data_IF_908255413738
#
_entry.id   IF_908255413738
#
_cell.length_a   1.000
_cell.length_b   1.000
_cell.length_c   1.000
_cell.angle_alpha   90.00
_cell.angle_beta   90.00
_cell.angle_gamma   90.00
#
_symmetry.space_group_name_H-M   'P 1'
#
loop_
_entity.id
_entity.type
_entity.pdbx_description
1 polymer ?
#
# COMPACT_ATOMS: atom_id res chain seq x y z
N UNK A 1 34.19 -15.70 -0.85
CA UNK A 1 33.02 -15.39 -0.06
C UNK A 1 31.89 -16.21 -0.66
N UNK A 2 31.77 -17.21 0.17
CA UNK A 2 30.92 -18.83 -0.74
C UNK A 2 29.55 -18.12 -0.53
N UNK A 3 29.52 -17.07 0.58
CA UNK A 3 27.86 -16.77 0.89
C UNK A 3 26.76 -16.56 -0.15
N UNK A 4 26.74 -15.80 -1.01
CA UNK A 4 26.27 -15.29 -2.41
C UNK A 4 25.54 -16.67 -3.27
N UNK A 5 26.92 -17.35 -3.17
CA UNK A 5 27.01 -18.64 -4.01
C UNK A 5 25.76 -19.80 -3.06
N UNK A 6 25.80 -19.70 -2.11
CA UNK A 6 25.29 -20.87 -1.06
C UNK A 6 23.41 -19.88 -1.29
N UNK A 7 23.48 -19.28 -0.86
CA UNK A 7 22.01 -18.44 -1.08
C UNK A 7 21.32 -18.70 -2.23
N UNK A 8 22.53 -18.67 -3.51
CA UNK A 8 21.63 -18.81 -5.13
C UNK A 8 21.28 -20.16 -4.99
N UNK A 9 22.11 -20.91 -4.39
CA UNK A 9 21.67 -22.81 -4.47
C UNK A 9 20.11 -22.42 -2.92
N UNK A 10 20.08 -22.52 -2.67
CA UNK A 10 18.90 -22.05 -1.79
C UNK A 10 17.92 -21.66 -2.44
N UNK A 11 18.25 -20.29 -2.81
CA UNK A 11 16.84 -19.66 -3.26
C UNK A 11 17.43 -19.12 -4.66
N UNK A 12 17.26 -19.96 -5.75
CA UNK A 12 17.39 -19.36 -7.12
C UNK A 12 16.84 -17.94 -7.68
N UNK A 13 17.42 -17.45 -8.42
CA UNK A 13 16.48 -16.08 -8.63
C UNK A 13 16.77 -15.17 -8.06
N UNK A 14 17.10 -15.12 -6.73
CA UNK A 14 17.77 -14.34 -5.41
C UNK A 14 19.09 -13.52 -5.55
N UNK A 15 19.24 -12.27 -5.92
CA UNK A 15 20.69 -11.69 -5.79
C UNK A 15 21.14 -11.43 -4.59
N UNK A 16 22.42 -11.52 -4.17
CA UNK A 16 22.93 -10.78 -2.70
C UNK A 16 24.04 -10.28 -3.49
N UNK A 17 24.09 -8.36 -2.50
CA UNK A 17 24.94 -7.74 -2.60
C UNK A 17 25.73 -7.60 -1.40
N UNK A 18 26.70 -7.68 -1.21
CA UNK A 18 27.78 -8.09 0.13
C UNK A 18 28.94 -7.05 0.27
N UNK A 19 29.13 -6.30 1.42
CA UNK A 19 30.13 -5.45 1.73
C UNK A 19 30.63 -5.87 3.17
N UNK A 20 32.05 -5.55 3.11
CA UNK A 20 32.50 -6.18 4.37
C UNK A 20 33.69 -5.16 4.46
N UNK A 21 33.82 -3.99 5.67
CA UNK A 21 34.76 -3.45 6.05
C UNK A 21 35.26 -3.27 7.35
N UNK A 22 36.53 -3.37 7.32
CA UNK A 22 37.11 -3.10 8.74
C UNK A 22 37.05 -1.75 9.40
N UNK A 23 37.25 -1.84 10.54
CA UNK A 23 37.01 -0.69 11.13
C UNK A 23 37.94 -1.12 12.79
N UNK A 24 38.36 0.18 13.16
CA UNK A 24 39.17 0.51 14.58
C UNK A 24 37.89 1.53 15.51
N UNK A 25 38.20 0.97 16.89
CA UNK A 25 37.28 2.03 17.59
C UNK A 25 37.39 3.26 17.64
N UNK A 26 36.53 4.21 17.88
CA UNK A 26 35.84 4.82 17.14
C UNK A 26 35.78 5.35 16.16
N UNK A 27 36.09 5.08 15.15
CA UNK A 27 35.84 4.92 13.37
C UNK A 27 34.20 4.36 13.07
N UNK A 28 33.47 4.39 13.94
CA UNK A 28 32.28 3.44 13.32
C UNK A 28 31.71 4.54 12.32
N UNK A 29 31.45 5.57 12.32
CA UNK A 29 30.76 6.63 11.47
C UNK A 29 30.97 6.51 10.04
N UNK A 30 32.60 6.92 10.18
CA UNK A 30 33.45 6.92 8.60
C UNK A 30 32.66 5.47 8.08
N UNK A 31 33.40 3.72 8.96
CA UNK A 31 33.19 2.91 8.34
C UNK A 31 31.63 3.10 7.95
N UNK A 32 30.80 3.37 8.06
CA UNK A 32 29.30 2.96 8.24
C UNK A 32 29.17 3.57 6.63
N UNK A 33 29.48 5.10 6.42
CA UNK A 33 29.61 5.42 5.33
C UNK A 33 30.26 4.73 4.33
N UNK A 34 31.30 4.79 4.49
CA UNK A 34 32.27 3.64 3.39
C UNK A 34 32.08 2.01 2.94
N UNK A 35 31.02 2.27 4.21
CA UNK A 35 30.23 0.65 3.57
C UNK A 35 29.07 0.73 2.83
N UNK A 36 28.27 1.37 2.81
CA UNK A 36 27.31 2.44 2.17
C UNK A 36 27.67 2.56 0.84
N UNK A 37 28.88 3.32 0.76
CA UNK A 37 29.41 3.33 -1.03
C UNK A 37 30.04 1.89 -1.45
N UNK A 38 30.73 1.08 -0.55
CA UNK A 38 31.16 0.11 -1.74
C UNK A 38 29.72 -0.98 -1.81
N UNK A 39 28.67 -0.38 -1.22
CA UNK A 39 27.24 -1.37 -0.94
C UNK A 39 26.61 -0.98 -2.50
N UNK A 40 26.67 0.16 -2.70
CA UNK A 40 26.61 0.83 -3.76
C UNK A 40 27.32 0.36 -5.35
N UNK A 41 28.99 0.14 -4.93
CA UNK A 41 29.51 -0.01 -6.45
C UNK A 41 29.68 -1.62 -6.33
N UNK A 42 28.74 -2.60 -5.15
CA UNK A 42 28.34 -3.88 -5.36
C UNK A 42 27.11 -4.16 -6.28
N UNK A 43 26.30 -3.38 -6.20
CA UNK A 43 24.73 -3.43 -6.42
C UNK A 43 24.90 -3.24 -8.18
N UNK A 44 26.00 -2.03 -8.67
CA UNK A 44 26.13 -2.10 -9.65
C UNK A 44 27.19 -3.32 -10.43
N UNK A 45 27.65 -4.46 -9.76
CA UNK A 45 27.88 -5.34 -10.45
C UNK A 45 26.91 -6.48 -10.87
N UNK A 46 26.88 -6.76 -12.38
CA UNK A 46 25.97 -7.65 -12.51
C UNK A 46 26.05 -9.38 -11.68
N UNK A 47 25.63 -9.66 -11.36
CA UNK A 47 25.65 -11.04 -10.85
C UNK A 47 24.99 -11.88 -11.95
N UNK A 48 26.07 -13.25 -11.92
CA UNK A 48 25.58 -14.61 -12.89
C UNK A 48 24.92 -15.14 -12.57
N UNK A 49 24.11 -14.97 -13.49
CA UNK A 49 22.65 -16.46 -13.09
C UNK A 49 23.57 -17.73 -12.58
N UNK A 50 23.11 -18.61 -11.85
CA UNK A 50 23.63 -19.68 -11.03
C UNK A 50 23.38 -20.96 -11.87
N UNK A 51 22.13 -20.47 -12.95
CA UNK A 51 21.47 -21.55 -13.62
C UNK A 51 22.09 -20.85 -15.34
N UNK A 52 22.69 -22.14 -16.08
CA UNK A 52 23.16 -21.36 -17.42
C UNK A 52 22.11 -22.11 -18.30
N UNK A 53 21.10 -21.36 -18.69
CA UNK A 53 20.18 -22.18 -19.84
C UNK A 53 20.69 -22.34 -21.34
N UNK A 54 21.50 -23.18 -21.53
CA UNK A 54 22.33 -23.51 -23.04
C UNK A 54 20.77 -23.45 -24.02
N UNK A 55 21.02 -23.38 -25.39
CA UNK A 55 20.81 -23.76 -26.61
C UNK A 55 19.67 -24.98 -26.54
N UNK A 56 18.57 -25.21 -26.68
CA UNK A 56 17.85 -26.66 -26.48
C UNK A 56 17.18 -27.28 -25.68
N UNK A 57 17.32 -26.03 -24.32
CA UNK A 57 16.82 -26.78 -23.02
C UNK A 57 15.29 -26.14 -23.30
N UNK A 58 14.56 -26.81 -22.58
CA UNK A 58 13.14 -26.08 -22.41
C UNK A 58 12.86 -25.21 -21.93
N UNK A 59 11.88 -23.75 -21.71
CA UNK A 59 11.93 -22.66 -20.59
C UNK A 59 10.70 -22.65 -20.12
N UNK A 60 10.30 -22.40 -19.12
CA UNK A 60 9.46 -21.49 -18.16
C UNK A 60 8.57 -20.13 -19.32
N UNK A 61 7.77 -20.38 -19.74
CA UNK A 61 7.27 -19.18 -20.55
C UNK A 61 7.08 -18.25 -19.37
N UNK A 62 7.15 -18.13 -18.26
CA UNK A 62 6.77 -16.83 -17.71
C UNK A 62 7.40 -15.94 -16.83
N UNK A 63 8.67 -16.81 -17.13
CA UNK A 63 10.18 -16.69 -16.35
C UNK A 63 11.08 -16.26 -16.85
N UNK A 64 10.95 -17.47 -18.78
CA UNK A 64 12.28 -17.62 -19.54
C UNK A 64 13.39 -18.27 -18.46
N UNK A 65 13.13 -19.08 -17.25
CA UNK A 65 14.00 -19.24 -16.82
C UNK A 65 14.55 -21.19 -17.31
N UNK A 66 15.52 -21.98 -16.92
CA UNK A 66 15.09 -23.26 -17.31
C UNK A 66 14.03 -24.04 -16.63
N UNK A 67 13.48 -25.11 -17.60
CA UNK A 67 12.66 -25.69 -17.15
C UNK A 67 13.04 -26.90 -16.06
N UNK A 68 12.45 -26.79 -14.81
CA UNK A 68 12.75 -27.54 -13.98
C UNK A 68 11.49 -28.72 -13.58
N UNK A 69 11.45 -30.09 -13.69
CA UNK A 69 10.73 -31.24 -13.41
C UNK A 69 10.71 -31.44 -11.79
N UNK A 70 9.95 -30.79 -10.76
CA UNK A 70 10.00 -31.30 -9.80
C UNK A 70 8.68 -32.22 -9.89
N UNK A 71 8.57 -33.25 -9.61
CA UNK A 71 7.16 -34.49 -9.40
C UNK A 71 6.70 -33.94 -8.33
N UNK A 72 5.98 -32.31 -8.01
CA UNK A 72 4.74 -32.41 -7.60
C UNK A 72 4.55 -30.53 -7.69
N UNK A 73 3.09 -30.59 -9.08
CA UNK A 73 2.27 -29.54 -9.25
C UNK A 73 2.59 -27.97 -9.63
N UNK A 74 1.86 -26.86 -10.57
CA UNK A 74 0.69 -27.19 -10.80
C UNK A 74 -0.06 -27.15 -12.35
N UNK A 75 -0.68 -28.04 -12.35
CA UNK A 75 -1.24 -28.51 -13.78
C UNK A 75 -0.87 -29.23 -14.28
N UNK A 76 -1.14 -30.98 -15.06
CA UNK A 76 -0.34 -31.99 -15.64
C UNK A 76 0.59 -31.38 -16.72
N UNK A 77 -0.02 -29.84 -17.58
CA UNK A 77 0.85 -29.64 -18.70
C UNK A 77 1.87 -28.10 -18.49
N UNK A 78 1.71 -27.32 -17.39
CA UNK A 78 2.61 -26.00 -17.01
C UNK A 78 4.35 -26.22 -16.92
N UNK A 79 5.22 -26.19 -17.26
CA UNK A 79 6.62 -26.04 -17.35
C UNK A 79 6.88 -24.68 -16.06
N UNK A 80 8.21 -24.96 -15.39
CA UNK A 80 7.96 -24.57 -14.10
C UNK A 80 9.54 -24.25 -14.37
N UNK A 81 10.28 -23.54 -14.01
CA UNK A 81 11.51 -23.30 -13.21
C UNK A 81 11.63 -23.15 -11.75
N UNK A 82 13.21 -23.53 -11.49
CA UNK A 82 13.50 -24.20 -9.78
C UNK A 82 13.00 -23.17 -9.30
N UNK A 83 12.99 -21.73 -9.18
CA UNK A 83 12.84 -20.60 -8.62
C UNK A 83 11.38 -20.37 -8.21
N UNK A 84 10.54 -20.56 -9.55
CA UNK A 84 8.99 -20.65 -8.97
C UNK A 84 8.49 -21.81 -8.25
N UNK A 85 9.29 -22.93 -8.38
CA UNK A 85 8.97 -24.45 -7.35
C UNK A 85 8.86 -24.34 -5.73
N UNK A 86 10.41 -23.18 -5.61
CA UNK A 86 10.39 -22.65 -4.34
C UNK A 86 9.84 -22.29 -3.31
N UNK A 87 9.40 -21.33 -4.79
CA UNK A 87 8.10 -20.01 -4.21
C UNK A 87 6.77 -20.55 -3.89
N UNK A 88 6.44 -22.14 -4.82
CA UNK A 88 5.26 -22.25 -4.48
C UNK A 88 5.20 -23.01 -2.76
N UNK A 89 6.66 -23.97 -2.83
CA UNK A 89 6.89 -24.31 -1.24
C UNK A 89 6.80 -23.55 -0.35
N UNK A 90 7.31 -22.31 -0.37
CA UNK A 90 7.58 -21.49 0.84
C UNK A 90 6.24 -20.75 0.62
N UNK A 91 5.73 -20.23 -0.43
CA UNK A 91 3.96 -19.53 -0.24
C UNK A 91 2.92 -20.65 0.79
N UNK A 92 3.21 -21.76 1.30
CA UNK A 92 2.73 -22.05 2.41
C UNK A 92 2.63 -21.76 3.62
N UNK A 93 3.65 -20.89 4.24
CA UNK A 93 4.13 -20.44 5.52
C UNK A 93 2.96 -19.29 5.71
N UNK A 94 2.91 -19.51 7.59
CA UNK A 94 2.16 -17.90 8.00
C UNK A 94 3.09 -16.91 8.45
N UNK A 95 3.93 -17.16 8.19
CA UNK A 95 5.10 -16.48 9.10
C UNK A 95 4.89 -14.66 9.13
N UNK A 96 4.45 -14.10 7.98
CA UNK A 96 4.49 -12.88 7.29
C UNK A 96 2.49 -12.60 8.21
N UNK A 97 1.22 -13.30 8.50
CA UNK A 97 0.51 -13.55 8.59
C UNK A 97 0.45 -13.79 10.17
N UNK A 98 0.91 -14.18 10.85
CA UNK A 98 1.48 -14.33 12.09
C UNK A 98 1.91 -13.09 12.52
N UNK A 99 2.85 -12.48 12.07
CA UNK A 99 2.96 -11.23 12.65
C UNK A 99 1.85 -9.91 12.73
N UNK A 100 0.67 -10.30 11.32
CA UNK A 100 -0.60 -9.39 11.58
C UNK A 100 -1.94 -9.80 12.51
N UNK A 101 -1.70 -10.73 12.46
CA UNK A 101 -2.38 -11.45 13.40
C UNK A 101 -2.18 -11.65 14.97
N UNK A 102 -1.22 -11.28 15.16
CA UNK A 102 -0.83 -11.21 16.46
C UNK A 102 -0.36 -12.65 16.83
N UNK A 103 -0.03 -13.85 16.24
CA UNK A 103 -0.33 -15.12 16.50
C UNK A 103 -1.37 -15.84 16.49
N UNK A 104 -2.50 -15.30 16.36
CA UNK A 104 -4.10 -15.93 16.12
C UNK A 104 -3.56 -17.23 16.00
N UNK A 105 -4.14 -18.45 16.56
CA UNK A 105 -3.99 -19.74 16.14
C UNK A 105 -5.36 -19.57 15.23
N UNK A 106 -4.36 -20.36 13.94
CA UNK A 106 -5.37 -20.61 12.33
C UNK A 106 -5.28 -22.02 12.00
N UNK A 107 -5.54 -22.64 11.44
CA UNK A 107 -5.47 -23.35 10.24
C UNK A 107 -5.03 -22.81 8.71
N UNK A 108 -3.73 -23.06 8.68
CA UNK A 108 -2.91 -22.30 7.11
C UNK A 108 -3.50 -23.57 5.98
N UNK A 109 -4.66 -24.17 5.98
CA UNK A 109 -4.93 -24.44 4.81
C UNK A 109 -6.12 -23.95 4.55
N UNK A 110 -7.02 -23.70 5.39
CA UNK A 110 -8.65 -22.93 5.75
C UNK A 110 -8.66 -21.66 5.76
N UNK A 111 -7.73 -21.41 6.84
CA UNK A 111 -7.62 -19.54 6.70
C UNK A 111 -7.21 -18.82 5.88
N UNK A 112 -5.85 -19.65 5.38
CA UNK A 112 -4.91 -18.41 4.39
C UNK A 112 -5.33 -19.00 3.27
N UNK A 113 -4.82 -18.19 1.72
CA UNK A 113 -5.43 -18.53 0.89
C UNK A 113 -4.51 -17.92 -0.40
N UNK A 114 -4.31 -19.51 -1.23
CA UNK A 114 -3.02 -18.66 -2.17
C UNK A 114 -3.73 -18.28 -3.60
N UNK A 115 -4.44 -19.29 -3.49
CA UNK A 115 -6.26 -18.61 -4.87
C UNK A 115 -7.23 -17.43 -4.18
N UNK A 116 -6.95 -16.50 -4.81
CA UNK A 116 -8.04 -15.30 -4.52
C UNK A 116 -9.39 -15.71 -4.63
N UNK A 117 -9.84 -17.17 -5.91
CA UNK A 117 -11.00 -17.55 -6.01
C UNK A 117 -12.26 -17.68 -4.58
N UNK A 118 -10.70 -18.79 -3.63
CA UNK A 118 -11.34 -19.25 -2.55
C UNK A 118 -12.21 -18.06 -1.47
N UNK A 119 -11.51 -16.92 -1.54
CA UNK A 119 -11.61 -15.46 -1.14
C UNK A 119 -13.64 -15.45 -1.28
N UNK A 120 -13.87 -15.44 -2.17
CA UNK A 120 -15.64 -15.39 -3.24
C UNK A 120 -16.45 -16.70 -3.07
N UNK A 121 -15.83 -17.89 -2.99
CA UNK A 121 -16.66 -19.10 -3.46
C UNK A 121 -16.85 -19.20 -4.82
N UNK A 122 -15.79 -18.65 -5.47
CA UNK A 122 -15.83 -18.51 -7.12
C UNK A 122 -17.10 -17.60 -7.49
N UNK A 123 -17.40 -16.72 -7.05
CA UNK A 123 -18.28 -15.46 -7.46
C UNK A 123 -17.33 -14.81 -8.57
N UNK A 124 -17.98 -14.52 -9.60
CA UNK A 124 -17.32 -13.22 -10.83
C UNK A 124 -17.20 -12.32 -10.74
N UNK A 125 -17.79 -11.89 -9.55
CA UNK A 125 -18.02 -10.25 -9.96
C UNK A 125 -17.23 -9.83 -8.46
N UNK A 126 -16.42 -10.19 -8.28
CA UNK A 126 -15.19 -9.82 -6.86
C UNK A 126 -14.47 -8.68 -7.21
N UNK A 127 -14.00 -8.39 -5.94
CA UNK A 127 -12.95 -6.63 -6.18
C UNK A 127 -12.35 -7.31 -4.95
N UNK A 128 -10.99 -6.90 -5.26
CA UNK A 128 -9.79 -7.28 -4.49
C UNK A 128 -9.09 -5.57 -4.30
N UNK A 129 -8.43 -5.43 -3.44
CA UNK A 129 -7.59 -4.26 -3.36
C UNK A 129 -6.33 -4.96 -2.81
N UNK A 130 -5.23 -4.21 -3.45
CA UNK A 130 -3.71 -4.01 -3.12
C UNK A 130 -3.33 -2.70 -2.54
N UNK A 131 -3.23 -3.21 -1.56
CA UNK A 131 -2.78 -1.39 -0.76
C UNK A 131 -0.94 -1.99 -0.31
N UNK A 132 -0.32 -0.72 -0.63
CA UNK A 132 1.32 -0.65 -0.31
C UNK A 132 1.47 0.45 0.16
N UNK A 133 2.26 0.49 1.27
CA UNK A 133 2.02 2.15 2.86
C UNK A 133 3.72 1.69 2.65
N UNK A 134 4.32 3.21 2.97
CA UNK A 134 5.90 3.19 3.04
C UNK A 134 5.66 4.53 3.79
N UNK A 135 7.29 4.70 4.63
CA UNK A 135 7.35 5.35 5.71
C UNK A 135 7.93 6.90 5.04
N UNK A 136 7.70 7.53 5.42
CA UNK A 136 8.10 9.25 5.26
C UNK A 136 9.27 9.29 5.62
N UNK A 137 10.13 9.93 4.62
CA UNK A 137 11.10 10.72 5.13
C UNK A 137 12.37 9.92 6.00
N UNK A 138 12.42 8.66 5.94
CA UNK A 138 13.31 7.55 6.88
C UNK A 138 14.64 7.67 6.32
N UNK A 139 14.88 7.84 5.39
CA UNK A 139 16.04 8.10 5.06
C UNK A 139 17.04 9.56 5.03
N UNK A 140 15.97 10.05 5.45
CA UNK A 140 16.94 11.49 6.21
C UNK A 140 16.99 11.55 7.69
N UNK A 141 16.22 10.43 8.51
CA UNK A 141 16.05 10.24 9.57
C UNK A 141 17.24 9.34 10.05
N UNK A 142 17.67 8.60 9.22
CA UNK A 142 19.01 7.71 9.66
C UNK A 142 19.93 8.92 9.09
N UNK A 143 19.94 9.36 8.06
CA UNK A 143 21.34 10.56 7.96
C UNK A 143 21.21 11.86 9.14
N UNK A 144 20.29 12.59 9.47
CA UNK A 144 20.06 12.81 10.87
C UNK A 144 20.63 12.51 11.84
N UNK A 145 20.08 11.18 12.08
CA UNK A 145 20.32 10.17 13.27
C UNK A 145 22.54 10.10 12.87
N UNK A 146 22.53 9.72 12.09
CA UNK A 146 23.94 9.41 11.25
C UNK A 146 24.95 10.95 12.16
N UNK A 147 24.17 12.31 11.37
CA UNK A 147 24.49 13.51 12.11
C UNK A 147 25.21 13.72 12.90
N UNK A 148 23.63 13.35 13.86
CA UNK A 148 23.77 13.90 15.48
C UNK A 148 24.24 13.02 16.63
N UNK A 149 24.66 11.84 16.13
CA UNK A 149 25.80 10.64 16.08
C UNK A 149 27.29 10.48 16.37
N UNK A 150 27.58 11.34 15.72
CA UNK A 150 28.84 11.83 15.10
C UNK A 150 29.50 12.21 15.56
N UNK A 151 29.68 12.31 17.24
CA UNK A 151 30.22 12.84 18.24
C UNK A 151 30.37 12.03 19.26
N UNK A 152 29.56 10.81 19.01
CA UNK A 152 29.42 9.84 20.04
C UNK A 152 29.54 9.10 20.31
N UNK A 153 30.03 8.09 21.35
CA UNK A 153 30.42 6.65 21.36
C UNK A 153 30.20 5.60 20.17
N UNK A 154 31.10 4.56 19.84
CA UNK A 154 30.17 3.66 18.85
C UNK A 154 29.41 2.79 19.71
N UNK A 155 29.66 2.67 20.98
CA UNK A 155 28.32 1.83 21.75
C UNK A 155 27.24 2.55 21.59
N UNK A 156 27.19 3.98 21.71
CA UNK A 156 25.77 4.63 21.85
C UNK A 156 25.20 4.92 20.27
N UNK A 157 26.11 4.62 19.08
CA UNK A 157 25.72 4.37 17.74
C UNK A 157 25.28 3.48 17.68
N UNK A 158 25.77 2.14 17.99
CA UNK A 158 24.96 0.86 17.67
C UNK A 158 23.76 0.70 18.44
N UNK A 159 23.75 1.50 19.88
CA UNK A 159 22.27 1.13 20.84
C UNK A 159 21.41 2.75 19.96
N UNK A 160 21.74 3.26 19.45
CA UNK A 160 20.88 4.35 18.79
C UNK A 160 19.90 3.72 17.61
N UNK A 161 21.11 3.49 16.66
CA UNK A 161 20.43 2.70 15.53
C UNK A 161 19.63 1.09 15.75
N UNK A 162 20.23 0.08 16.70
CA UNK A 162 19.78 -1.03 16.96
C UNK A 162 18.03 -0.93 17.67
N UNK A 163 17.97 0.40 18.70
CA UNK A 163 16.62 0.92 19.38
C UNK A 163 15.83 1.39 18.39
N UNK A 164 16.30 2.40 17.27
CA UNK A 164 15.25 2.85 16.35
C UNK A 164 14.75 2.17 15.39
N UNK A 165 15.59 0.60 14.97
CA UNK A 165 15.10 -0.03 14.15
C UNK A 165 13.66 -0.73 14.67
N UNK A 166 14.19 -1.28 16.26
CA UNK A 166 13.45 -2.48 16.60
C UNK A 166 12.26 -1.47 17.09
N UNK A 167 12.32 -0.31 17.04
CA UNK A 167 11.13 0.45 17.56
C UNK A 167 10.42 0.89 16.57
N UNK A 168 11.02 1.02 15.18
CA UNK A 168 10.41 1.41 14.11
C UNK A 168 9.54 -0.29 14.18
N UNK A 169 10.07 -1.42 13.71
CA UNK A 169 9.34 -2.72 12.85
C UNK A 169 8.13 -2.60 14.02
N UNK A 170 8.20 -2.56 15.03
CA UNK A 170 7.58 -2.98 16.38
C UNK A 170 5.97 -1.88 16.33
N UNK A 171 6.17 -1.11 15.74
CA UNK A 171 5.19 0.30 15.78
C UNK A 171 4.68 -0.30 14.66
N UNK A 172 5.53 -0.61 13.31
CA UNK A 172 4.73 -0.74 12.42
C UNK A 172 3.51 -2.49 12.47
N UNK A 173 4.57 -3.39 13.16
CA UNK A 173 3.58 -4.47 13.46
C UNK A 173 2.82 -4.74 14.25
N UNK A 174 2.53 -3.17 15.05
CA UNK A 174 2.02 -2.92 16.07
C UNK A 174 0.33 -1.61 15.27
N UNK A 175 0.51 -1.34 14.63
CA UNK A 175 -0.49 -0.79 14.23
C UNK A 175 -1.46 -1.50 12.74
N UNK A 176 -0.15 -2.39 12.57
CA UNK A 176 -0.72 -3.68 11.41
C UNK A 176 -1.71 -4.01 11.96
N UNK A 177 -1.06 -4.55 13.60
CA UNK A 177 -2.26 -5.86 14.18
C UNK A 177 -3.51 -4.72 14.91
N UNK A 178 -3.23 -3.61 15.35
CA UNK A 178 -4.48 -2.65 15.77
C UNK A 178 -5.88 -2.87 14.46
N UNK A 179 -5.20 -2.91 13.54
CA UNK A 179 -6.02 -2.36 12.52
C UNK A 179 -6.61 -3.84 11.63
N UNK A 180 -5.69 -4.79 11.99
CA UNK A 180 -6.51 -6.24 11.65
C UNK A 180 -7.39 -6.61 12.70
N UNK A 181 -7.04 -6.73 13.78
CA UNK A 181 -8.17 -6.38 14.89
C UNK A 181 -9.71 -5.82 14.51
N UNK A 182 -9.63 -4.83 14.26
CA UNK A 182 -10.61 -3.67 14.54
C UNK A 182 -11.58 -3.82 12.97
N UNK A 183 -10.70 -4.51 11.95
CA UNK A 183 -11.05 -3.90 10.52
C UNK A 183 -11.14 -5.49 9.83
N UNK A 184 -10.79 -6.35 10.19
CA UNK A 184 -10.80 -7.92 9.90
C UNK A 184 -10.98 -9.05 10.35
N UNK A 185 -11.15 -8.95 11.57
CA UNK A 185 -10.51 -10.02 12.51
C UNK A 185 -12.29 -10.96 12.23
N UNK A 186 -13.26 -9.91 12.30
CA UNK A 186 -14.72 -10.27 12.56
C UNK A 186 -15.25 -10.28 11.74
N UNK A 187 -14.64 -9.72 10.46
CA UNK A 187 -15.24 -10.07 8.95
C UNK A 187 -14.86 -11.32 8.38
N UNK A 188 -14.18 -12.44 9.31
CA UNK A 188 -14.09 -13.84 8.62
C UNK A 188 -15.37 -14.73 8.84
N UNK A 189 -16.06 -14.50 7.73
CA UNK A 189 -16.92 -15.31 7.67
C UNK A 189 -16.67 -17.15 7.81
N UNK A 190 -18.00 -17.63 8.57
CA UNK A 190 -17.47 -19.38 8.75
C UNK A 190 -17.23 -19.87 7.01
N UNK A 191 -16.33 -21.17 7.65
CA UNK A 191 -16.39 -21.63 5.97
C UNK A 191 -15.29 -20.76 5.05
N UNK A 192 -14.91 -19.62 4.87
CA UNK A 192 -14.40 -18.76 4.56
C UNK A 192 -12.45 -18.47 5.08
N UNK A 193 -11.73 -18.67 4.14
CA UNK A 193 -10.26 -17.53 4.74
C UNK A 193 -10.66 -16.17 4.90
N UNK A 194 -9.71 -16.23 5.79
CA UNK A 194 -9.08 -14.36 5.79
C UNK A 194 -9.57 -13.56 5.00
N UNK A 195 -10.43 -12.51 4.88
CA UNK A 195 -10.61 -11.54 4.06
C UNK A 195 -8.78 -10.55 3.59
N UNK A 196 -7.69 -11.27 4.24
CA UNK A 196 -6.82 -10.71 3.57
C UNK A 196 -5.72 -11.16 3.80
N UNK A 197 -4.48 -10.94 2.71
CA UNK A 197 -2.98 -11.56 2.57
C UNK A 197 -1.95 -10.83 2.85
N UNK A 198 -1.21 -10.38 4.07
CA UNK A 198 -0.07 -9.70 3.91
C UNK A 198 0.89 -10.18 3.32
N UNK A 199 1.74 -9.48 2.23
CA UNK A 199 2.81 -9.89 1.75
C UNK A 199 4.14 -9.44 2.31
N UNK A 200 3.97 -8.32 2.15
CA UNK A 200 5.63 -7.10 3.14
C UNK A 200 4.39 -7.01 4.60
N UNK A 201 5.63 -7.26 5.61
CA UNK A 201 5.13 -6.53 6.59
C UNK A 201 6.74 -6.47 7.70
N UNK A 202 7.50 -5.34 7.33
CA UNK A 202 8.09 -5.14 8.63
C UNK A 202 8.98 -3.82 7.87
N UNK A 203 9.66 -3.51 8.79
CA UNK A 203 10.49 -2.39 9.17
C UNK A 203 9.25 -1.25 8.77
N UNK A 204 8.79 0.27 8.05
CA UNK A 204 8.17 1.10 7.38
C UNK A 204 7.27 0.42 6.33
N UNK A 205 7.01 -0.59 5.22
CA UNK A 205 7.20 -1.12 4.80
C UNK A 205 5.67 -2.36 5.21
N UNK A 206 4.44 -2.15 4.29
CA UNK A 206 3.05 -2.83 4.68
C UNK A 206 2.94 -2.67 2.82
N UNK A 207 2.75 -4.18 2.56
CA UNK A 207 1.69 -4.83 1.40
C UNK A 207 1.18 -5.84 1.74
N UNK A 208 -0.05 -5.38 1.17
CA UNK A 208 -1.45 -6.38 1.58
C UNK A 208 -2.40 -6.71 0.57
N UNK A 209 -3.16 -7.65 0.20
CA UNK A 209 -3.96 -8.27 -0.20
C UNK A 209 -5.02 -8.01 0.10
N UNK A 210 -6.47 -7.67 0.21
CA UNK A 210 -7.72 -7.47 0.90
C UNK A 210 -8.41 -7.57 0.30
N UNK A 211 -9.85 -7.99 0.67
CA UNK A 211 -11.16 -7.81 0.04
C UNK A 211 -11.36 -6.18 -0.24
N UNK A 212 -11.89 -5.67 -0.83
CA UNK A 212 -12.20 -4.11 -1.50
C UNK A 212 -13.46 -3.43 -0.46
N UNK A 213 -13.59 -3.80 0.18
CA UNK A 213 -14.95 -2.91 1.02
C UNK A 213 -14.19 -2.87 2.20
N UNK A 214 -13.11 -3.58 2.59
CA UNK A 214 -12.39 -3.37 3.74
C UNK A 214 -11.03 -2.46 3.90
N UNK A 215 -10.13 -2.39 2.64
CA UNK A 215 -9.03 -2.06 2.09
C UNK A 215 -8.93 -0.17 2.41
N UNK A 216 -10.49 0.66 2.36
CA UNK A 216 -10.09 1.95 2.86
C UNK A 216 -10.26 2.30 3.99
N UNK A 217 -11.03 1.18 4.91
CA UNK A 217 -11.12 1.27 6.20
C UNK A 217 -9.36 0.86 6.74
N UNK A 218 -9.24 -0.48 6.83
CA UNK A 218 -8.11 -0.84 7.37
C UNK A 218 -6.53 -0.12 6.69
N UNK A 219 -6.94 0.77 5.58
CA UNK A 219 -5.77 1.70 5.39
C UNK A 219 -5.65 3.19 6.41
N UNK A 220 -6.58 3.38 6.49
CA UNK A 220 -6.42 4.71 6.96
C UNK A 220 -6.42 3.84 8.83
N UNK A 221 -7.10 2.88 9.33
CA UNK A 221 -6.94 2.77 10.85
C UNK A 221 -5.00 2.25 11.07
N UNK A 222 -4.73 1.77 9.87
CA UNK A 222 -3.19 1.47 10.17
C UNK A 222 -2.12 3.06 9.90
N UNK A 223 -2.60 3.72 9.02
CA UNK A 223 -1.89 5.07 8.97
C UNK A 223 -1.63 5.85 10.09
N UNK A 224 -3.26 5.42 10.87
CA UNK A 224 -3.63 6.57 11.96
C UNK A 224 -2.35 6.35 13.40
N UNK A 225 -2.79 4.77 13.45
CA UNK A 225 -2.13 4.14 14.18
C UNK A 225 -0.32 3.94 13.85
N UNK A 226 -0.01 4.44 13.00
CA UNK A 226 1.44 3.56 12.58
C UNK A 226 1.87 5.08 12.90
N UNK A 227 1.48 6.46 13.17
CA UNK A 227 1.67 7.93 13.90
C UNK A 227 1.70 7.77 15.38
N UNK A 228 0.66 7.45 15.75
CA UNK A 228 0.62 7.12 17.31
C UNK A 228 1.51 6.31 17.78
N UNK A 229 1.85 4.87 17.53
CA UNK A 229 2.66 4.20 17.84
C UNK A 229 3.97 4.31 17.35
N UNK A 230 4.41 5.36 16.36
CA UNK A 230 5.67 6.39 16.34
C UNK A 230 6.09 7.08 17.38
N UNK A 231 4.97 7.91 17.17
CA UNK A 231 4.74 8.85 18.50
C UNK A 231 5.26 8.58 19.61
N UNK A 232 4.93 7.59 20.01
CA UNK A 232 5.16 6.90 21.68
C UNK A 232 6.19 6.33 21.47
N UNK A 233 6.62 5.72 20.35
CA UNK A 233 7.85 4.97 20.43
C UNK A 233 9.24 5.33 20.39
N UNK A 234 9.07 6.73 19.98
CA UNK A 234 10.34 7.51 19.54
C UNK A 234 10.55 8.77 20.36
N UNK A 235 9.61 8.79 21.47
CA UNK A 235 10.31 9.36 22.65
C UNK A 235 11.68 9.28 23.11
N UNK A 236 12.07 8.49 23.17
CA UNK A 236 13.60 8.06 23.79
C UNK A 236 14.59 9.00 22.43
N UNK A 237 14.21 8.93 21.61
CA UNK A 237 15.18 10.10 20.61
C UNK A 237 15.71 11.44 20.85
N UNK A 238 14.97 11.76 21.16
CA UNK A 238 15.12 13.05 22.40
C UNK A 238 15.87 13.04 22.98
N UNK A 239 15.22 12.14 24.28
CA UNK A 239 15.64 12.13 25.58
C UNK A 239 17.33 11.52 25.75
N UNK A 240 17.54 10.26 25.28
CA UNK A 240 18.41 9.63 25.23
C UNK A 240 19.59 10.25 24.14
N UNK A 241 19.50 10.40 22.93
CA UNK A 241 20.33 10.66 21.86
C UNK A 241 19.80 12.45 21.91
N UNK A 242 18.92 13.06 22.24
CA UNK A 242 18.81 14.81 21.76
C UNK A 242 18.51 14.89 20.38
N UNK A 243 18.15 13.95 19.80
CA UNK A 243 17.67 14.04 18.56
C UNK A 243 16.51 14.84 18.20
N UNK A 244 16.08 16.02 17.78
CA UNK A 244 14.84 16.59 17.53
C UNK A 244 14.44 16.21 16.00
N UNK A 245 13.16 17.08 16.09
CA UNK A 245 12.19 16.50 14.98
C UNK A 245 11.56 15.06 14.95
N UNK A 246 11.42 14.32 15.55
CA UNK A 246 10.75 12.62 15.18
C UNK A 246 10.04 12.82 16.83
N UNK A 247 9.57 13.89 17.39
CA UNK A 247 8.96 13.91 18.69
C UNK A 247 6.99 14.01 18.85
N UNK A 248 7.01 13.88 17.20
CA UNK A 248 5.57 13.75 16.85
C UNK A 248 5.65 12.25 16.17
N UNK A 249 6.58 11.34 16.04
CA UNK A 249 6.43 10.19 15.16
C UNK A 249 6.95 10.52 13.75
N UNK A 250 6.39 9.03 13.27
CA UNK A 250 6.81 9.15 11.76
C UNK A 250 5.29 8.95 10.93
N UNK A 251 5.62 9.61 9.85
CA UNK A 251 4.31 9.28 9.07
C UNK A 251 4.44 8.56 7.96
N UNK A 252 3.60 7.46 6.84
CA UNK A 252 3.35 6.93 6.12
C UNK A 252 2.46 7.23 5.07
N UNK A 253 3.02 7.57 3.67
CA UNK A 253 2.18 7.05 2.78
C UNK A 253 1.13 5.73 2.10
N UNK A 254 0.06 5.67 1.71
CA UNK A 254 -0.28 4.15 1.17
C UNK A 254 -0.84 5.06 0.39
N UNK A 255 -0.54 3.90 -0.98
CA UNK A 255 -1.52 3.49 -2.26
C UNK A 255 -2.32 2.44 -1.94
N UNK A 256 -3.77 1.94 -2.36
CA UNK A 256 -4.63 1.46 -2.65
C UNK A 256 -5.47 1.73 -4.44
N UNK A 257 -4.73 0.04 -4.92
CA UNK A 257 -5.24 -0.34 -5.75
C UNK A 257 -6.63 -1.46 -5.91
N UNK A 258 -7.65 -0.76 -6.45
CA UNK A 258 -8.79 -1.46 -6.43
C UNK A 258 -9.20 -2.29 -7.77
N UNK A 259 -8.99 -3.32 -7.99
CA UNK A 259 -8.97 -4.40 -8.98
C UNK A 259 -9.91 -5.81 -8.78
N UNK A 260 -10.04 -5.91 -9.92
CA UNK A 260 -10.95 -7.41 -10.26
C UNK A 260 -10.23 -8.64 -9.72
N UNK A 261 -10.33 -9.97 -8.97
CA UNK A 261 -9.54 -11.09 -9.14
C UNK A 261 -9.19 -11.33 -9.68
N UNK A 262 -9.69 -11.37 -10.94
CA UNK A 262 -8.59 -11.64 -12.23
C UNK A 262 -7.39 -10.79 -12.76
N UNK A 263 -7.73 -9.68 -12.30
CA UNK A 263 -6.47 -8.88 -12.77
C UNK A 263 -4.77 -9.27 -12.51
N UNK A 264 -3.90 -9.03 -13.12
CA UNK A 264 -2.72 -9.62 -13.22
C UNK A 264 -2.40 -8.76 -11.80
N UNK A 265 -1.04 -9.46 -10.41
CA UNK A 265 -1.14 -8.82 -9.65
C UNK A 265 0.05 -7.92 -9.50
N UNK A 266 1.41 -8.16 -10.63
CA UNK A 266 2.26 -7.45 -10.74
C UNK A 266 1.60 -5.88 -11.20
N UNK A 267 0.58 -6.01 -12.15
CA UNK A 267 0.36 -4.66 -12.60
C UNK A 267 -0.42 -3.71 -11.17
N UNK A 268 -1.21 -4.70 -10.25
CA UNK A 268 -1.60 -4.09 -9.26
C UNK A 268 -1.06 -3.32 -7.90
N UNK A 269 0.30 -4.33 -8.12
CA UNK A 269 1.08 -4.09 -6.96
C UNK A 269 1.51 -2.40 -7.61
N UNK A 270 2.36 -2.83 -9.16
CA UNK A 270 3.10 -1.42 -9.48
C UNK A 270 2.23 -0.38 -9.39
N UNK A 271 0.64 -0.70 -9.65
CA UNK A 271 -0.21 0.37 -9.64
C UNK A 271 -0.51 1.44 -8.06
N UNK A 272 0.18 0.68 -7.03
CA UNK A 272 -0.13 0.67 -5.36
C UNK A 272 0.65 1.24 -5.14
N UNK A 273 1.95 1.03 -5.45
CA UNK A 273 3.70 1.79 -5.62
C UNK A 273 3.54 2.79 -6.09
N UNK A 274 2.58 3.50 -6.98
CA UNK A 274 3.10 4.24 -7.75
C UNK A 274 2.00 5.42 -7.14
N UNK A 275 0.97 5.27 -6.87
CA UNK A 275 -0.36 5.49 -5.74
C UNK A 275 0.10 6.43 -4.62
N UNK A 276 1.40 5.60 -4.00
CA UNK A 276 1.84 5.55 -2.74
C UNK A 276 2.83 6.59 -2.68
N UNK A 277 3.86 6.73 -3.87
CA UNK A 277 4.63 7.55 -5.01
C UNK A 277 4.03 9.09 -4.66
N UNK A 278 2.79 8.73 -5.04
CA UNK A 278 2.08 10.06 -5.95
C UNK A 278 1.90 10.67 -4.45
N UNK A 279 1.45 10.33 -3.41
CA UNK A 279 1.06 10.70 -1.96
C UNK A 279 2.13 11.26 -1.74
N UNK A 280 3.17 10.42 -1.19
CA UNK A 280 4.99 10.69 -0.40
C UNK A 280 5.07 12.14 -1.68
N UNK A 281 5.05 12.66 -3.00
CA UNK A 281 5.17 13.62 -3.57
C UNK A 281 4.50 14.55 -3.54
N UNK A 282 3.27 14.38 -2.99
CA UNK A 282 2.50 15.60 -2.85
C UNK A 282 2.68 16.33 -1.63
N UNK A 283 2.46 15.45 -0.41
CA UNK A 283 2.95 15.69 1.14
C UNK A 283 4.52 16.52 0.60
N UNK A 284 5.23 16.36 -0.18
CA UNK A 284 6.75 16.92 0.16
C UNK A 284 6.78 18.21 -0.34
N UNK A 285 5.82 17.93 -1.99
CA UNK A 285 6.21 19.47 -2.42
C UNK A 285 5.20 20.71 -1.94
N UNK A 286 3.81 19.73 -1.05
CA UNK A 286 2.55 21.16 -1.28
C UNK A 286 2.76 21.44 0.35
N UNK A 287 3.13 20.27 1.28
CA UNK A 287 3.05 20.11 2.39
C UNK A 287 4.17 20.96 3.03
N UNK A 288 5.54 20.05 2.58
CA UNK A 288 6.83 20.55 2.62
C UNK A 288 7.39 20.03 4.13
N UNK A 289 8.84 19.79 4.65
CA UNK A 289 9.29 19.41 6.27
C UNK A 289 9.61 20.81 6.81
N UNK A 290 8.72 21.53 6.71
CA UNK A 290 8.87 22.86 7.69
C UNK A 290 9.12 22.49 9.16
N UNK A 291 9.79 21.80 9.01
CA UNK A 291 10.77 21.53 10.78
C UNK A 291 9.15 20.66 11.53
N UNK A 292 8.42 20.36 10.79
CA UNK A 292 7.44 18.91 11.44
C UNK A 292 7.41 17.68 10.47
N UNK A 293 7.23 16.47 11.44
CA UNK A 293 7.27 15.10 11.00
C UNK A 293 6.37 15.65 9.26
N UNK A 294 6.13 14.72 8.28
CA UNK A 294 4.99 15.29 7.08
C UNK A 294 4.05 14.26 8.08
N UNK A 295 2.91 14.61 7.05
CA UNK A 295 1.55 14.27 7.60
C UNK A 295 1.56 13.04 6.48
N UNK A 296 0.71 11.90 7.32
CA UNK A 296 0.28 10.51 6.32
C UNK A 296 -0.89 10.57 5.47
N UNK A 297 -0.76 10.36 4.07
CA UNK A 297 -1.41 10.70 2.95
C UNK A 297 -1.88 9.35 2.32
N UNK A 298 -2.97 9.32 1.86
CA UNK A 298 -3.89 8.17 1.04
C UNK A 298 -4.12 8.79 -0.27
N UNK A 299 -3.65 7.59 -1.25
CA UNK A 299 -3.89 7.83 -2.64
C UNK A 299 -4.89 6.55 -3.14
N UNK A 300 -5.97 6.80 -3.63
CA UNK A 300 -6.61 5.08 -4.39
C UNK A 300 -6.82 5.42 -5.99
N UNK A 301 -7.29 4.13 -6.59
CA UNK A 301 -7.65 4.42 -8.15
C UNK A 301 -8.10 2.63 -7.91
N UNK A 302 -9.21 3.02 -8.99
CA UNK A 302 -10.33 1.62 -9.23
C UNK A 302 -9.74 1.53 -10.59
N UNK A 303 -9.46 0.17 -10.98
CA UNK A 303 -8.97 0.03 -12.31
C UNK A 303 -10.50 -0.63 -12.71
N UNK A 304 -11.11 0.07 -13.92
CA UNK A 304 -11.75 -0.41 -14.95
C UNK A 304 -11.73 -0.90 -16.11
N UNK A 305 -10.54 -0.65 -16.63
CA UNK A 305 -10.06 -1.20 -17.70
C UNK A 305 -9.28 -1.93 -18.03
N UNK A 306 -9.19 -3.13 -19.01
CA UNK A 306 -8.08 -4.28 -19.09
C UNK A 306 -7.06 -3.87 -19.01
N UNK A 307 -6.39 -2.83 -19.24
CA UNK A 307 -4.88 -2.43 -20.01
C UNK A 307 -4.80 -0.99 -19.08
N UNK A 308 -3.55 -1.22 -18.42
CA UNK A 308 -2.94 -0.25 -17.64
C UNK A 308 -1.64 0.10 -18.34
N UNK A 309 -1.70 1.20 -19.20
CA UNK A 309 -0.40 2.28 -19.57
C UNK A 309 0.23 1.90 -18.25
N UNK A 310 1.87 2.17 -18.42
CA UNK A 310 2.90 2.34 -17.04
C UNK A 310 2.79 3.54 -16.37
N UNK A 311 2.30 4.87 -17.22
CA UNK A 311 1.93 5.94 -16.43
C UNK A 311 0.75 6.38 -15.74
N UNK A 312 0.75 6.47 -14.49
CA UNK A 312 -0.59 6.81 -13.74
C UNK A 312 -1.01 8.39 -13.89
N UNK A 313 -0.58 9.46 -14.82
CA UNK A 313 -0.96 10.05 -15.14
C UNK A 313 -1.73 10.41 -15.96
N UNK A 314 -1.53 9.56 -17.34
CA UNK A 314 -2.31 9.07 -18.38
C UNK A 314 -3.41 9.08 -18.18
N UNK A 315 -3.50 7.41 -17.55
CA UNK A 315 -4.50 6.77 -16.88
C UNK A 315 -5.79 7.62 -15.71
N UNK A 316 -5.53 8.26 -15.32
CA UNK A 316 -6.28 9.55 -14.31
C UNK A 316 -6.92 10.68 -15.52
N UNK A 317 -6.09 10.81 -16.16
CA UNK A 317 -6.47 11.98 -17.17
C UNK A 317 -7.27 11.33 -17.67
N UNK A 318 -7.49 9.50 -18.58
CA UNK A 318 -8.26 9.21 -19.30
C UNK A 318 -9.47 8.60 -18.53
N UNK A 319 -9.27 8.47 -17.40
CA UNK A 319 -10.32 7.62 -16.63
C UNK A 319 -10.98 8.65 -15.45
N UNK A 320 -10.70 9.96 -15.28
CA UNK A 320 -11.10 10.58 -14.23
C UNK A 320 -11.48 12.31 -14.43
N UNK A 321 -10.52 12.30 -16.00
CA UNK A 321 -10.96 13.79 -16.56
C UNK A 321 -11.86 13.45 -17.29
N UNK A 322 -13.38 14.17 -17.27
CA UNK A 322 -14.68 14.78 -18.04
C UNK A 322 -14.54 16.06 -18.63
N UNK A 323 -13.91 16.56 -19.81
CA UNK A 323 -13.56 17.38 -20.51
C UNK A 323 -12.97 18.89 -19.13
N UNK A 324 -14.36 19.99 -18.61
CA UNK A 324 -13.65 20.60 -17.41
C UNK A 324 -13.69 20.36 -16.09
N UNK A 325 -14.33 18.99 -15.97
CA UNK A 325 -14.25 18.47 -14.63
C UNK A 325 -13.09 17.36 -14.39
N UNK A 326 -12.47 17.42 -13.07
CA UNK A 326 -11.23 16.72 -12.76
C UNK A 326 -11.94 15.83 -11.52
N UNK A 327 -12.59 14.28 -11.53
CA UNK A 327 -13.14 13.35 -10.97
C UNK A 327 -11.47 12.87 -10.06
N UNK A 328 -9.93 13.55 -10.17
CA UNK A 328 -8.90 13.35 -9.44
C UNK A 328 -8.63 14.53 -8.30
N UNK A 329 -9.87 14.13 -7.22
CA UNK A 329 -9.39 14.77 -6.32
C UNK A 329 -8.68 15.22 -5.59
N UNK A 330 -7.69 13.76 -5.91
CA UNK A 330 -5.81 13.84 -5.54
C UNK A 330 -5.78 13.35 -4.06
N UNK A 331 -4.62 12.88 -3.48
CA UNK A 331 -4.45 12.57 -2.34
C UNK A 331 -4.95 13.04 -0.83
N UNK A 332 -5.84 12.17 0.06
CA UNK A 332 -6.28 12.53 1.32
C UNK A 332 -5.31 12.62 2.47
N UNK A 333 -5.55 13.39 2.70
CA UNK A 333 -4.70 13.57 4.53
C UNK A 333 -5.54 12.58 5.28
N UNK A 334 -4.69 12.02 6.48
CA UNK A 334 -4.90 11.45 7.79
C UNK A 334 -4.58 12.33 8.56
N UNK A 335 -5.47 11.75 9.94
CA UNK A 335 -4.98 12.70 11.25
C UNK A 335 -6.00 13.92 11.16
N UNK A 336 -4.92 14.95 11.61
CA UNK A 336 -5.48 16.32 11.50
C UNK A 336 -5.80 17.37 10.34
N UNK A 337 -6.99 17.86 10.23
CA UNK A 337 -7.44 18.11 8.86
C UNK A 337 -6.15 19.40 8.68
N UNK A 338 -6.24 19.86 7.61
CA UNK A 338 -5.31 21.14 7.37
C UNK A 338 -6.50 21.95 6.38
N UNK A 339 -6.40 23.62 6.43
CA UNK A 339 -7.61 23.82 5.06
C UNK A 339 -6.77 24.19 3.80
N UNK A 340 -7.83 23.81 3.07
CA UNK A 340 -7.98 23.69 1.31
C UNK A 340 -6.93 22.20 1.21
N UNK A 341 -6.89 21.34 2.17
CA UNK A 341 -6.54 20.15 1.29
C UNK A 341 -7.46 18.97 1.36
N UNK A 342 -7.86 17.75 0.99
CA UNK A 342 -8.62 16.77 1.45
C UNK A 342 -8.07 15.78 2.05
N UNK A 343 -8.85 15.31 2.73
CA UNK A 343 -9.19 14.61 4.18
C UNK A 343 -9.71 13.69 4.22
N UNK A 344 -9.47 12.69 4.73
CA UNK A 344 -10.29 11.10 4.87
C UNK A 344 -11.82 11.08 5.82
N UNK A 345 -11.58 11.88 6.41
CA UNK A 345 -13.17 12.30 7.42
C UNK A 345 -14.08 13.32 6.36
N UNK A 346 -13.58 13.76 5.30
CA UNK A 346 -14.32 14.22 4.41
C UNK A 346 -15.51 13.09 3.29
N UNK A 347 -14.62 12.07 3.07
CA UNK A 347 -14.96 10.91 2.45
C UNK A 347 -16.28 10.13 3.39
N UNK A 348 -15.79 9.90 4.50
CA UNK A 348 -16.33 9.02 6.22
C UNK A 348 -17.88 9.71 6.27
N UNK A 349 -17.78 11.08 6.49
CA UNK A 349 -19.12 11.57 6.41
C UNK A 349 -19.97 11.40 4.78
N UNK A 350 -19.39 11.72 3.80
CA UNK A 350 -20.10 11.73 2.48
C UNK A 350 -20.76 10.45 2.18
N UNK A 351 -19.94 9.24 2.30
CA UNK A 351 -20.45 7.79 2.60
C UNK A 351 -21.55 7.62 3.74
N UNK A 352 -21.52 7.91 5.03
CA UNK A 352 -22.37 7.52 6.09
C UNK A 352 -23.48 8.39 5.24
N UNK A 353 -23.73 9.49 4.74
CA UNK A 353 -25.07 10.39 4.26
C UNK A 353 -25.53 9.71 2.68
N UNK A 354 -24.70 9.04 2.32
CA UNK A 354 -25.21 8.05 1.18
C UNK A 354 -25.74 7.37 1.84
N UNK A 355 -25.05 5.95 2.72
CA UNK A 355 -25.74 5.29 3.12
C UNK A 355 -27.01 5.33 4.16
N UNK A 356 -26.90 6.61 4.65
CA UNK A 356 -28.32 6.78 5.48
C UNK A 356 -29.52 7.04 4.43
N UNK A 357 -29.15 7.86 3.45
CA UNK A 357 -29.88 8.28 2.56
C UNK A 357 -30.93 7.11 1.46
N UNK A 358 -30.07 5.68 1.31
CA UNK A 358 -29.93 4.58 0.73
C UNK A 358 -31.10 3.61 1.66
N UNK A 359 -31.04 4.09 2.97
CA UNK A 359 -31.99 3.53 3.75
C UNK A 359 -33.19 4.19 4.05
N UNK A 360 -33.52 5.44 3.79
CA UNK A 360 -34.78 5.84 3.79
C UNK A 360 -35.84 5.81 2.81
N UNK A 361 -35.26 4.63 1.91
CA UNK A 361 -36.77 4.51 1.38
C UNK A 361 -36.83 4.67 -0.24
N UNK A 362 -37.70 4.22 -0.73
CA UNK A 362 -37.20 4.38 -2.48
C UNK A 362 -37.40 5.27 -3.19
N UNK A 363 -38.52 6.65 -2.94
CA UNK A 363 -38.31 7.29 -3.58
C UNK A 363 -37.41 8.48 -3.67
N UNK A 364 -36.54 8.59 -2.10
CA UNK A 364 -35.42 9.02 -2.19
C UNK A 364 -33.30 8.54 -2.38
N UNK A 365 -33.96 7.48 -2.05
CA UNK A 365 -32.69 6.06 -3.16
C UNK A 365 -32.82 6.79 -4.31
N UNK A 366 -33.23 7.17 -5.04
CA UNK A 366 -33.47 7.42 -6.89
C UNK A 366 -32.21 8.37 -6.80
N UNK A 367 -32.15 9.54 -5.46
CA UNK A 367 -30.67 10.45 -5.45
C UNK A 367 -29.99 10.04 -5.87
N UNK A 368 -29.49 8.85 -5.35
CA UNK A 368 -27.92 8.34 -5.82
C UNK A 368 -27.79 7.25 -6.89
N UNK A 369 -28.89 7.19 -7.29
CA UNK A 369 -29.07 6.58 -8.74
C UNK A 369 -28.53 7.62 -9.17
N UNK A 370 -29.91 8.45 -9.48
CA UNK A 370 -29.49 10.02 -9.98
C UNK A 370 -27.96 10.60 -10.07
N UNK A 371 -27.33 10.14 -9.53
CA UNK A 371 -25.71 10.83 -8.62
C UNK A 371 -24.86 10.10 -9.46
N UNK A 372 -25.26 8.53 -9.57
CA UNK A 372 -24.60 7.75 -10.50
C UNK A 372 -24.75 7.74 -11.73
N UNK A 373 -26.05 8.28 -12.18
CA UNK A 373 -26.39 8.56 -14.17
C UNK A 373 -24.97 9.90 -14.32
N UNK A 374 -25.90 10.78 -13.42
CA UNK A 374 -25.03 12.40 -13.53
C UNK A 374 -23.41 11.79 -13.61
N UNK A 375 -22.51 11.18 -13.02
CA UNK A 375 -21.38 10.91 -13.19
C UNK A 375 -20.95 10.47 -14.40
N UNK A 376 -22.17 9.32 -15.05
CA UNK A 376 -21.74 8.92 -16.19
C UNK A 376 -22.06 9.76 -17.18
N UNK A 377 -22.90 10.44 -17.25
CA UNK A 377 -23.33 11.62 -18.03
C UNK A 377 -21.95 12.62 -18.26
N UNK A 378 -21.47 12.91 -16.79
CA UNK A 378 -20.42 13.97 -17.07
C UNK A 378 -19.40 13.24 -17.87
N UNK A 379 -19.46 12.20 -17.91
CA UNK A 379 -17.98 11.99 -18.86
C UNK A 379 -18.51 11.50 -20.41
N UNK A 380 -20.09 11.47 -20.53
CA UNK A 380 -20.76 11.63 -22.20
C UNK A 380 -20.61 13.15 -22.43
N UNK A 381 -21.69 13.53 -22.31
CA UNK A 381 -22.68 15.06 -22.49
C UNK A 381 -22.45 15.72 -21.28
N UNK A 382 -21.53 16.83 -21.11
CA UNK A 382 -21.50 18.53 -20.13
C UNK A 382 -23.27 18.69 -20.30
N UNK A 383 -23.75 19.08 -21.19
CA UNK A 383 -25.03 19.68 -21.31
C UNK A 383 -26.32 19.00 -20.25
N UNK A 384 -26.46 17.67 -20.94
CA UNK A 384 -26.95 16.50 -20.13
C UNK A 384 -26.67 16.45 -18.65
N UNK A 385 -25.34 16.54 -18.06
CA UNK A 385 -24.93 16.43 -16.63
C UNK A 385 -25.23 17.58 -16.42
N UNK A 386 -24.92 19.11 -16.81
CA UNK A 386 -25.54 19.99 -15.87
C UNK A 386 -26.96 20.56 -15.93
N UNK A 387 -27.78 19.57 -16.98
CA UNK A 387 -29.30 19.63 -17.12
C UNK A 387 -29.98 18.62 -15.62
N UNK A 388 -29.11 17.64 -15.75
CA UNK A 388 -29.16 16.60 -14.26
C UNK A 388 -29.20 17.25 -13.21
N UNK A 389 -28.03 18.20 -12.96
CA UNK A 389 -27.52 19.06 -11.94
C UNK A 389 -28.61 20.01 -11.29
N UNK A 390 -29.28 20.69 -12.28
CA UNK A 390 -30.22 22.03 -11.36
C UNK A 390 -31.39 20.93 -11.25
N UNK A 391 -31.66 19.67 -12.00
CA UNK A 391 -32.52 19.08 -11.33
C UNK A 391 -32.78 18.31 -10.51
N UNK A 392 -31.35 17.90 -9.61
CA UNK A 392 -31.05 17.18 -8.46
C UNK A 392 -31.49 18.88 -7.80
N UNK A 393 -30.63 19.55 -7.38
CA UNK A 393 -30.50 20.95 -6.79
C UNK A 393 -32.06 20.99 -6.32
N UNK A 394 -32.97 21.20 -7.45
CA UNK A 394 -34.78 21.45 -6.94
C UNK A 394 -35.06 20.37 -6.61
N UNK A 395 -35.41 18.92 -6.88
CA UNK A 395 -36.03 17.96 -6.34
C UNK A 395 -35.42 17.39 -5.28
N UNK A 396 -33.95 17.48 -5.44
CA UNK A 396 -33.81 16.50 -3.99
C UNK A 396 -32.40 17.46 -3.29
N UNK A 397 -32.97 18.54 -2.59
CA UNK A 397 -32.55 20.03 -2.16
C UNK A 397 -31.53 19.80 -1.40
N UNK A 398 -32.35 18.81 0.06
CA UNK A 398 -31.81 18.11 1.12
C UNK A 398 -30.72 17.40 0.91
N UNK A 399 -30.55 16.70 0.15
CA UNK A 399 -29.65 15.24 -0.25
C UNK A 399 -28.21 16.20 -0.88
N UNK A 400 -28.48 17.25 -2.36
CA UNK A 400 -27.86 18.05 -2.67
C UNK A 400 -26.94 19.06 -1.64
N UNK A 401 -27.25 19.70 -0.89
CA UNK A 401 -26.87 20.61 0.22
C UNK A 401 -26.15 19.57 0.86
N UNK A 402 -26.46 18.30 1.43
CA UNK A 402 -25.50 17.55 2.45
C UNK A 402 -24.15 16.54 1.65
N UNK A 403 -24.67 16.54 0.60
CA UNK A 403 -23.24 16.04 -0.25
C UNK A 403 -22.33 17.22 -1.23
N UNK A 404 -23.05 18.49 -1.66
CA UNK A 404 -22.45 19.58 -2.05
C UNK A 404 -21.42 19.26 -2.72
N UNK A 405 -22.08 18.67 -4.34
CA UNK A 405 -20.97 17.79 -5.01
C UNK A 405 -19.58 19.16 -5.81
N UNK A 406 -19.50 20.19 -5.35
CA UNK A 406 -18.81 21.07 -6.07
C UNK A 406 -18.58 22.43 -5.32
N UNK A 407 -17.10 23.19 -5.33
CA UNK A 407 -16.03 23.32 -5.71
C UNK A 407 -15.41 23.96 -5.07
N UNK A 408 -13.68 23.14 -4.42
CA UNK A 408 -12.48 23.92 -4.88
C UNK A 408 -12.28 23.75 -6.10
N UNK A 409 -11.51 24.72 -7.06
CA UNK A 409 -10.25 24.20 -7.95
C UNK A 409 -10.87 23.46 -9.05
N UNK A 410 -12.44 22.98 -9.32
CA UNK A 410 -12.70 22.65 -10.37
C UNK A 410 -12.77 20.52 -10.20
N UNK A 411 -12.42 20.59 -9.15
CA UNK A 411 -12.53 18.84 -8.86
C UNK A 411 -13.23 18.50 -7.88
N UNK A 412 -14.10 17.16 -7.66
CA UNK A 412 -15.40 16.75 -7.57
C UNK A 412 -14.61 15.14 -6.62
N UNK A 413 -14.56 15.57 -5.44
CA UNK A 413 -15.19 14.19 -4.71
C UNK A 413 -16.15 13.30 -4.62
N UNK A 414 -17.30 13.57 -5.32
CA UNK A 414 -17.77 12.65 -5.27
C UNK A 414 -17.62 11.20 -6.03
N UNK A 415 -17.19 11.39 -7.34
CA UNK A 415 -16.49 9.67 -7.89
C UNK A 415 -16.22 9.17 -6.69
N UNK A 416 -15.39 9.68 -5.94
CA UNK A 416 -14.16 8.81 -4.97
C UNK A 416 -15.13 7.93 -4.17
N UNK A 417 -16.51 8.92 -3.76
CA UNK A 417 -17.54 8.59 -2.94
C UNK A 417 -18.07 7.33 -3.78
N UNK A 418 -18.52 7.82 -4.44
CA UNK A 418 -19.67 6.80 -5.56
C UNK A 418 -18.43 5.46 -5.67
N UNK A 419 -17.12 5.66 -6.06
CA UNK A 419 -16.35 4.11 -5.97
C UNK A 419 -16.57 3.26 -5.00
N UNK A 420 -16.15 4.00 -3.61
CA UNK A 420 -16.26 3.24 -2.62
C UNK A 420 -17.16 2.68 -1.97
N UNK A 421 -17.81 3.80 -2.59
CA UNK A 421 -19.66 2.62 -2.22
C UNK A 421 -20.21 1.30 -2.75
N UNK A 422 -19.56 1.63 -4.31
CA UNK A 422 -19.79 0.34 -5.01
C UNK A 422 -19.15 -0.44 -4.79
N UNK A 423 -17.90 -0.67 -3.90
CA UNK A 423 -17.40 -1.83 -3.60
C UNK A 423 -17.51 -2.32 -2.61
N UNK A 424 -18.81 -2.11 -1.45
CA UNK A 424 -19.53 -2.46 -0.15
C UNK A 424 -20.70 -3.60 -0.77
N UNK A 425 -21.24 -3.32 -2.30
CA UNK A 425 -22.18 -4.04 -2.88
C UNK A 425 -21.35 -5.20 -3.58
#
# INVERSE_FOLDING_TARGET
MKFPKAVMEIAPGITISQAVIEFNEGGLNKALQNLEDKLREQRNKVSMPFEMGFMGIERARRTGGVAFEPNSLPKEDEIIDEATVKKIKASKGSSIFDKISNKLPINEEKDLWNNVDKLFNNENKAWIAVIHADGNGLGAIIQNMNKALQSRTDEDVKKGFKTFSQSLDEATKSAAQTAFNEIVKDEKEEGLPFPIRPIILGGDDLTVIIRADLAFNFTVRFLEEFEKKTADKFKFLKGDFQINGFENGISACAGIAYIKKSYPFHYAVSLAEKLCAEAKNFVKKEIGYKGFVPKSALSFFKVQDSFIESDLKTIKKRTLTAQNLSFDYGPYLVGNPLNGYAHVNQLFKKMATIEEWEKRGKEEANGVSKLRQWVTEAFNDESTATFMEERMKFINSGFYNEISPLKEDGKSIIFDVIQLNSLKN
#
